data_IF_875927962612
#
_entry.id   IF_875927962612
#
_cell.length_a   1.000
_cell.length_b   1.000
_cell.length_c   1.000
_cell.angle_alpha   90.00
_cell.angle_beta   90.00
_cell.angle_gamma   90.00
#
_symmetry.space_group_name_H-M   'P 1'
#
loop_
_entity.id
_entity.type
_entity.pdbx_description
1 polymer ?
#
# COMPACT_ATOMS: atom_id res chain seq x y z
N UNK A 1 -11.66 13.48 14.37
CA UNK A 1 -11.55 12.49 14.01
C UNK A 1 -12.69 11.69 13.66
N UNK A 2 -13.36 11.08 12.78
CA UNK A 2 -14.90 10.63 12.75
C UNK A 2 -14.71 9.12 13.01
N UNK A 3 -15.81 8.39 13.06
CA UNK A 3 -15.64 7.10 13.86
C UNK A 3 -15.54 6.08 13.02
N UNK A 4 -15.47 6.25 11.53
CA UNK A 4 -15.53 5.28 10.58
C UNK A 4 -13.71 5.36 10.55
N UNK A 5 -13.26 6.79 10.70
CA UNK A 5 -11.49 6.56 10.42
C UNK A 5 -10.79 5.91 11.39
N UNK A 6 -11.40 6.01 12.83
CA UNK A 6 -10.77 4.74 14.08
C UNK A 6 -11.52 3.50 13.39
N UNK A 7 -12.56 3.16 12.90
CA UNK A 7 -12.52 1.70 12.88
C UNK A 7 -12.07 1.02 11.14
N UNK A 8 -11.39 1.93 10.29
CA UNK A 8 -10.55 1.76 9.05
C UNK A 8 -9.19 1.79 9.98
N UNK A 9 -8.64 2.44 10.38
CA UNK A 9 -7.53 2.63 11.06
C UNK A 9 -6.94 0.97 11.80
N UNK A 10 -8.25 0.67 12.59
CA UNK A 10 -7.64 -0.53 13.28
C UNK A 10 -7.94 -1.93 12.29
N UNK A 11 -8.86 -1.74 11.38
CA UNK A 11 -9.21 -2.81 10.17
C UNK A 11 -7.88 -3.18 9.58
N UNK A 12 -7.42 -1.97 8.79
CA UNK A 12 -6.22 -2.14 8.25
C UNK A 12 -4.80 -2.85 9.56
N UNK A 13 -5.02 -2.26 10.15
CA UNK A 13 -4.13 -3.03 10.90
C UNK A 13 -4.22 -3.90 11.83
N UNK A 14 -5.33 -4.89 12.22
CA UNK A 14 -5.96 -6.03 12.42
C UNK A 14 -5.93 -7.11 11.23
N UNK A 15 -6.20 -6.54 10.30
CA UNK A 15 -6.17 -7.32 9.02
C UNK A 15 -5.70 -7.46 8.10
N UNK A 16 -4.08 -6.60 8.48
CA UNK A 16 -3.53 -6.58 7.13
C UNK A 16 -2.28 -7.75 6.99
N UNK A 17 -2.30 -8.92 7.55
CA UNK A 17 -1.72 -10.04 7.14
C UNK A 17 -2.58 -10.73 6.07
N UNK A 18 -4.17 -10.69 6.36
CA UNK A 18 -5.02 -11.60 5.10
C UNK A 18 -5.02 -10.70 4.54
N UNK A 19 -5.29 -9.72 4.63
CA UNK A 19 -5.27 -8.58 3.40
C UNK A 19 -3.99 -8.80 2.20
N UNK A 20 -2.84 -8.54 2.94
CA UNK A 20 -1.97 -9.01 2.06
C UNK A 20 -1.64 -10.19 1.50
N UNK A 21 -1.62 -11.61 1.95
CA UNK A 21 -2.08 -12.22 1.03
C UNK A 21 -2.89 -12.81 0.37
N UNK A 22 -4.36 -11.63 0.09
CA UNK A 22 -5.70 -11.84 -0.60
C UNK A 22 -4.78 -11.00 -1.74
N UNK A 23 -4.10 -9.60 -1.70
CA UNK A 23 -3.92 -9.15 -2.51
C UNK A 23 -2.77 -9.62 -3.56
N UNK A 24 -2.21 -10.37 -2.95
CA UNK A 24 -0.82 -11.16 -3.75
C UNK A 24 -1.39 -11.92 -4.47
N UNK A 25 -2.43 -12.74 -3.95
CA UNK A 25 -3.22 -13.83 -4.62
C UNK A 25 -3.82 -13.17 -5.90
N UNK A 26 -4.68 -12.06 -6.04
CA UNK A 26 -5.04 -11.02 -6.83
C UNK A 26 -3.81 -10.67 -7.89
N UNK A 27 -2.87 -10.21 -7.15
CA UNK A 27 -1.70 -9.85 -8.18
C UNK A 27 -1.20 -11.13 -9.25
N UNK A 28 -1.07 -12.08 -8.68
CA UNK A 28 -0.57 -13.33 -8.98
C UNK A 28 -1.29 -13.95 -10.30
N UNK A 29 -2.72 -13.90 -9.78
CA UNK A 29 -3.97 -14.20 -10.92
C UNK A 29 -3.99 -13.69 -12.57
N UNK A 30 -3.63 -12.42 -12.13
CA UNK A 30 -3.94 -11.62 -13.47
C UNK A 30 -2.32 -11.45 -13.85
N UNK A 31 -0.75 -11.77 -13.14
CA UNK A 31 0.03 -11.05 -13.56
C UNK A 31 0.81 -12.95 -13.15
N UNK A 32 0.66 -13.81 -13.45
CA UNK A 32 1.42 -15.04 -13.29
C UNK A 32 3.21 -14.56 -13.40
N UNK A 33 3.79 -15.48 -12.23
CA UNK A 33 5.42 -15.21 -12.06
C UNK A 33 5.83 -16.33 -13.67
N UNK A 34 6.67 -15.16 -14.19
CA UNK A 34 7.35 -16.08 -15.22
C UNK A 34 8.73 -17.03 -15.26
N UNK A 35 8.57 -18.03 -15.68
CA UNK A 35 9.94 -18.82 -15.55
C UNK A 35 11.16 -17.73 -15.60
N UNK A 36 12.00 -17.80 -14.54
CA UNK A 36 13.35 -16.84 -14.21
C UNK A 36 12.50 -15.51 -13.28
N UNK A 37 11.75 -15.21 -12.85
CA UNK A 37 11.57 -14.35 -12.43
C UNK A 37 12.32 -14.59 -10.96
N UNK A 38 12.81 -13.83 -10.03
CA UNK A 38 13.28 -13.91 -8.28
C UNK A 38 11.92 -13.47 -8.02
N UNK A 39 11.34 -14.07 -7.39
CA UNK A 39 10.52 -14.09 -6.60
C UNK A 39 10.44 -14.72 -4.91
N UNK A 40 10.03 -13.69 -3.66
CA UNK A 40 9.94 -14.23 -2.72
C UNK A 40 8.68 -13.93 -2.28
N UNK A 41 7.71 -14.51 -2.36
CA UNK A 41 6.54 -14.76 -1.55
C UNK A 41 6.46 -14.11 -0.17
N UNK A 42 7.15 -14.46 0.39
CA UNK A 42 7.09 -13.74 2.20
C UNK A 42 7.24 -12.23 2.27
N UNK A 43 8.26 -12.25 1.51
CA UNK A 43 8.82 -10.80 1.58
C UNK A 43 8.13 -9.42 0.61
N UNK A 44 7.57 -10.22 -0.38
CA UNK A 44 6.41 -9.33 -0.67
C UNK A 44 5.16 -9.34 -0.05
N UNK A 45 4.76 -10.26 0.63
CA UNK A 45 3.74 -10.30 1.76
C UNK A 45 3.65 -9.45 3.06
N UNK A 46 5.49 -9.43 2.93
CA UNK A 46 5.72 -8.74 4.40
C UNK A 46 5.33 -7.36 3.87
N UNK A 47 5.76 -7.05 2.65
CA UNK A 47 5.78 -5.51 1.91
C UNK A 47 4.57 -4.74 1.90
N UNK A 48 3.49 -6.09 1.64
CA UNK A 48 2.27 -5.23 1.67
C UNK A 48 1.75 -5.38 2.55
N UNK A 49 1.88 -6.28 3.45
CA UNK A 49 1.23 -5.88 5.36
C UNK A 49 1.76 -4.89 5.67
N UNK A 50 3.17 -4.45 5.79
CA UNK A 50 3.78 -3.51 6.07
C UNK A 50 3.04 -2.17 5.85
N UNK A 51 2.76 -1.93 4.68
CA UNK A 51 2.21 -0.32 3.69
C UNK A 51 0.66 -0.90 4.93
N UNK A 52 -0.44 -1.92 4.39
CA UNK A 52 -1.50 -1.65 4.82
C UNK A 52 -1.84 -1.11 6.61
N UNK A 53 -0.74 -2.11 7.12
CA UNK A 53 -0.86 -1.72 8.26
C UNK A 53 0.23 0.06 8.65
N UNK A 54 0.94 0.44 7.83
CA UNK A 54 1.54 1.55 8.08
C UNK A 54 -0.03 3.03 7.23
N UNK A 55 -0.31 2.40 6.17
CA UNK A 55 -1.76 3.34 5.93
C UNK A 55 -2.34 3.40 7.47
N UNK A 56 -3.00 2.11 7.78
CA UNK A 56 -3.65 2.22 8.83
C UNK A 56 -3.57 3.03 10.04
N UNK A 57 -2.32 3.02 10.03
CA UNK A 57 -1.50 3.65 11.35
C UNK A 57 -1.36 5.52 11.14
N UNK A 58 -1.20 5.59 9.67
CA UNK A 58 -0.98 7.16 9.19
C UNK A 58 -2.44 7.55 9.62
N UNK A 59 -3.55 6.77 9.33
CA UNK A 59 -5.02 8.09 9.60
C UNK A 59 -4.96 8.36 10.94
N UNK A 60 -4.39 8.26 11.88
CA UNK A 60 -4.61 8.59 13.05
C UNK A 60 -3.79 9.73 13.81
N UNK A 61 -2.54 9.76 12.62
CA UNK A 61 -0.96 10.80 12.49
C UNK A 61 -1.27 12.38 12.13
N UNK A 62 -0.66 13.50 12.90
CA UNK A 62 -0.72 14.61 11.94
C UNK A 62 -0.31 14.28 11.02
N UNK A 63 -0.60 15.28 9.35
CA UNK A 63 -0.32 15.46 8.20
C UNK A 63 1.63 15.23 8.35
N UNK A 64 2.12 16.39 8.73
CA UNK A 64 3.51 15.93 8.63
C UNK A 64 4.39 14.32 9.14
N UNK A 65 3.71 13.84 10.34
CA UNK A 65 4.17 12.61 10.43
C UNK A 65 3.85 11.38 9.73
N UNK A 66 2.19 11.47 9.47
CA UNK A 66 2.09 10.45 8.24
C UNK A 66 3.04 10.55 7.56
N UNK A 67 3.56 11.94 6.83
CA UNK A 67 4.07 11.77 5.30
C UNK A 67 5.04 11.41 5.40
N UNK A 68 6.32 11.73 6.59
CA UNK A 68 7.67 11.26 6.72
C UNK A 68 7.26 9.67 7.20
N UNK A 69 6.61 9.00 7.73
CA UNK A 69 6.56 7.77 7.59
C UNK A 69 6.46 7.09 6.23
N UNK A 70 4.99 7.71 5.29
CA UNK A 70 5.05 6.74 3.92
C UNK A 70 6.47 6.77 3.01
N UNK A 71 6.66 7.90 3.32
CA UNK A 71 8.63 8.33 2.45
C UNK A 71 9.80 7.15 2.78
N UNK A 72 9.75 7.10 4.35
CA UNK A 72 10.81 5.86 4.70
C UNK A 72 10.43 4.77 4.35
N UNK A 73 9.02 4.29 4.48
CA UNK A 73 8.72 3.05 4.14
C UNK A 73 8.98 2.95 2.13
N UNK A 74 8.72 3.92 1.47
CA UNK A 74 8.54 4.12 -0.14
C UNK A 74 10.39 4.17 -0.28
N UNK A 75 11.11 4.50 0.40
CA UNK A 75 12.73 4.92 0.28
C UNK A 75 13.16 3.09 0.12
N UNK A 76 12.86 3.14 1.36
CA UNK A 76 13.21 1.72 1.87
C UNK A 76 13.14 0.42 1.00
N UNK A 77 11.50 0.48 0.72
CA UNK A 77 11.03 -0.78 -0.20
C UNK A 77 11.47 -0.61 -2.03
N UNK A 78 11.71 0.82 -2.09
CA UNK A 78 12.48 0.52 -3.46
C UNK A 78 13.71 0.27 -3.48
N UNK A 79 14.40 0.75 -2.87
CA UNK A 79 15.91 0.42 -2.20
C UNK A 79 15.64 -1.52 -3.11
N UNK A 80 14.88 -2.06 -2.11
CA UNK A 80 15.15 -3.23 -2.12
C UNK A 80 14.46 -3.99 -3.26
N UNK A 81 13.39 -3.20 -3.96
CA UNK A 81 13.12 -3.68 -5.41
C UNK A 81 14.30 -3.86 -6.25
N UNK A 82 15.38 -2.79 -6.08
CA UNK A 82 16.53 -3.13 -7.42
C UNK A 82 17.13 -3.85 -6.80
N UNK A 83 17.49 -3.62 -5.01
CA UNK A 83 18.60 -4.98 -5.02
C UNK A 83 18.48 -6.26 -5.12
N UNK A 84 16.95 -6.70 -5.14
CA UNK A 84 16.69 -7.96 -5.52
C UNK A 84 16.39 -8.40 -7.36
N UNK A 85 16.67 -7.55 -7.58
CA UNK A 85 16.78 -7.47 -9.14
C UNK A 85 15.18 -7.69 -9.65
N UNK A 86 14.07 -6.86 -9.05
CA UNK A 86 13.38 -6.51 -9.51
C UNK A 86 12.43 -5.38 -10.72
N UNK A 87 12.47 -5.57 -11.95
CA UNK A 87 12.13 -4.47 -12.64
C UNK A 87 10.82 -3.82 -11.93
N UNK A 88 11.01 -2.19 -11.95
CA UNK A 88 10.22 -1.55 -11.79
C UNK A 88 8.36 -1.99 -11.83
N UNK A 89 8.24 -2.18 -13.09
CA UNK A 89 7.00 -2.49 -13.64
C UNK A 89 6.27 -3.62 -12.99
N UNK A 90 7.69 -5.15 -12.34
CA UNK A 90 6.84 -6.06 -11.26
C UNK A 90 6.66 -5.36 -10.62
N UNK A 91 7.72 -4.59 -9.77
CA UNK A 91 7.62 -4.13 -8.52
C UNK A 91 6.50 -3.13 -8.23
N UNK A 92 5.55 -2.51 -9.56
CA UNK A 92 4.33 -1.82 -9.15
C UNK A 92 3.34 -2.63 -9.26
N UNK A 93 3.17 -4.36 -9.95
CA UNK A 93 1.83 -4.63 -10.23
C UNK A 93 0.98 -4.47 -8.89
N UNK A 94 1.64 -4.70 -7.82
CA UNK A 94 0.59 -4.94 -7.03
C UNK A 94 -0.47 -3.72 -6.43
N UNK A 95 0.71 -2.81 -6.68
CA UNK A 95 -0.11 -1.19 -6.41
C UNK A 95 -1.59 -1.27 -7.07
N UNK A 96 -2.50 -1.71 -7.90
CA UNK A 96 -3.77 -1.17 -8.43
C UNK A 96 -4.91 -1.97 -7.31
N UNK A 97 -3.73 -3.34 -6.73
CA UNK A 97 -4.83 -4.51 -5.90
C UNK A 97 -4.95 -4.02 -4.72
N UNK A 98 -3.59 -3.08 -4.11
CA UNK A 98 -3.68 -2.33 -2.61
C UNK A 98 -4.82 -1.50 -2.77
N UNK A 99 -4.58 -0.74 -3.61
CA UNK A 99 -5.86 0.42 -3.66
C UNK A 99 -7.17 0.00 -3.78
N UNK A 100 -7.58 -1.06 -4.52
CA UNK A 100 -8.65 -1.92 -4.85
C UNK A 100 -8.93 -2.22 -3.44
N UNK A 101 -8.38 -3.04 -2.74
CA UNK A 101 -8.68 -4.12 -1.80
C UNK A 101 -9.09 -3.08 -0.05
N UNK A 102 -8.06 -1.78 -0.15
CA UNK A 102 -8.21 -0.90 0.38
C UNK A 102 -9.69 -0.48 0.06
N UNK A 103 -9.81 0.06 -0.83
CA UNK A 103 -11.11 1.02 -0.91
C UNK A 103 -12.91 -0.13 -0.77
N UNK A 104 -12.49 -1.42 -1.03
CA UNK A 104 -13.60 -2.64 -0.75
C UNK A 104 -13.57 -2.30 1.03
N UNK A 105 -12.56 -2.55 1.94
CA UNK A 105 -12.81 -2.32 3.31
C UNK A 105 -13.33 -0.70 3.61
N UNK A 106 -13.08 0.02 3.06
CA UNK A 106 -13.75 1.25 3.19
C UNK A 106 -15.27 1.45 3.00
N UNK A 107 -15.48 0.88 1.68
CA UNK A 107 -16.89 0.13 1.24
C UNK A 107 -17.55 -0.74 2.16
N UNK A 108 -17.22 -1.61 2.47
CA UNK A 108 -18.10 -2.50 3.27
C UNK A 108 -17.77 -1.86 4.86
N UNK A 109 -17.34 -1.12 5.48
CA UNK A 109 -17.12 -0.59 6.75
C UNK A 109 -17.99 0.22 6.77
N UNK A 110 -18.30 1.24 6.02
CA UNK A 110 -19.11 2.42 5.27
C UNK A 110 -20.59 2.20 5.51
N UNK A 111 -21.08 0.70 4.60
CA UNK A 111 -22.09 0.43 4.78
C UNK A 111 -22.65 -0.28 6.31
N UNK A 112 -21.84 -0.79 6.84
CA UNK A 112 -21.67 -1.27 8.36
C UNK A 112 -21.85 -0.59 9.42
N UNK A 113 -21.61 0.95 9.14
CA UNK A 113 -21.49 1.93 10.26
C UNK A 113 -22.66 2.80 9.74
N UNK A 114 -23.46 3.08 8.70
CA UNK A 114 -24.33 3.96 7.77
C UNK A 114 -23.76 5.07 7.65
N UNK A 115 -22.10 5.06 7.32
CA UNK A 115 -21.40 6.60 7.06
C UNK A 115 -21.95 7.63 6.12
N UNK A 116 -21.78 8.40 6.50
CA UNK A 116 -22.64 9.45 5.32
C UNK A 116 -21.90 9.54 4.01
N UNK A 117 -22.03 9.62 2.85
CA UNK A 117 -21.04 9.50 1.36
C UNK A 117 -20.50 10.78 1.92
N UNK A 118 -19.74 11.59 2.09
CA UNK A 118 -19.27 13.29 2.28
C UNK A 118 -18.15 12.08 3.07
N UNK A 119 -18.16 11.86 4.45
CA UNK A 119 -17.39 11.12 5.31
C UNK A 119 -16.60 9.70 4.35
N UNK A 120 -17.55 9.31 3.95
CA UNK A 120 -16.53 8.07 2.82
C UNK A 120 -15.81 8.92 1.87
N UNK A 121 -16.21 9.72 1.10
CA UNK A 121 -15.74 10.72 0.11
C UNK A 121 -14.06 11.34 0.45
N UNK A 122 -14.31 11.90 1.85
CA UNK A 122 -13.03 12.33 2.77
C UNK A 122 -12.07 11.64 2.80
N UNK A 123 -12.74 10.45 3.32
CA UNK A 123 -11.30 8.66 3.66
C UNK A 123 -10.81 8.65 2.40
N UNK A 124 -11.69 8.31 1.36
CA UNK A 124 -10.84 7.97 0.36
C UNK A 124 -10.12 8.75 -0.47
N UNK A 125 -10.07 10.17 -0.56
CA UNK A 125 -9.25 10.99 -0.67
C UNK A 125 -8.17 11.19 0.45
N UNK A 126 -8.14 10.57 1.27
CA UNK A 126 -6.89 11.05 2.52
C UNK A 126 -6.35 9.33 2.15
N UNK A 127 -6.95 8.35 1.67
CA UNK A 127 -6.47 6.83 1.53
C UNK A 127 -5.40 7.24 0.02
N UNK A 128 -6.35 7.98 -0.87
CA UNK A 128 -5.59 7.71 -2.03
C UNK A 128 -4.31 9.24 -2.18
N UNK A 129 -4.10 9.85 -1.48
CA UNK A 129 -2.95 10.96 -0.94
C UNK A 129 -2.02 9.99 -0.34
N UNK A 130 -2.75 9.80 0.30
CA UNK A 130 -1.35 8.97 1.27
C UNK A 130 -0.94 7.33 0.17
N UNK A 131 -1.44 6.85 -0.83
CA UNK A 131 -1.20 5.71 -1.94
C UNK A 131 -0.28 6.59 -3.12
N UNK A 132 -0.16 7.38 -3.49
CA UNK A 132 0.00 8.50 -4.38
C UNK A 132 1.16 8.57 -3.90
N UNK A 133 1.58 9.62 -2.53
CA UNK A 133 2.78 9.91 -2.14
C UNK A 133 3.49 8.59 -1.65
N UNK A 134 3.37 7.40 -1.61
CA UNK A 134 4.01 6.15 -1.65
C UNK A 134 4.66 5.80 -2.55
N UNK A 135 3.48 5.95 -3.56
CA UNK A 135 4.03 4.85 -5.08
C UNK A 135 4.99 6.30 -5.84
N UNK A 136 4.49 7.41 -5.49
CA UNK A 136 5.26 8.45 -6.42
C UNK A 136 6.64 8.68 -5.81
N UNK A 137 7.29 8.73 -4.69
CA UNK A 137 8.18 8.53 -3.64
C UNK A 137 9.02 7.21 -4.25
N UNK A 138 8.52 5.99 -4.39
CA UNK A 138 9.08 4.94 -4.52
C UNK A 138 9.63 4.55 -6.39
N UNK A 139 9.12 4.93 -7.18
CA UNK A 139 9.21 5.10 -8.05
C UNK A 139 10.37 6.28 -8.21
N UNK A 140 10.39 7.43 -8.10
CA UNK A 140 11.42 8.28 -8.12
C UNK A 140 12.64 7.83 -7.45
N UNK A 141 12.47 7.28 -6.40
CA UNK A 141 13.61 6.43 -5.20
C UNK A 141 14.24 5.54 -6.25
N UNK A 142 13.60 4.87 -6.96
CA UNK A 142 14.05 3.43 -7.61
C UNK A 142 14.64 3.83 -8.53
N UNK A 143 14.42 5.21 -9.02
CA UNK A 143 14.72 5.52 -11.10
C UNK A 143 15.85 6.49 -10.53
N UNK A 144 16.18 6.96 -9.57
CA UNK A 144 17.32 7.28 -8.81
C UNK A 144 18.14 7.14 -8.43
N UNK A 145 18.15 5.33 -7.50
CA UNK A 145 19.18 4.58 -7.63
C UNK A 145 19.45 3.84 -8.81
N UNK A 146 18.57 4.25 -10.14
CA UNK A 146 19.37 3.31 -11.05
C UNK A 146 20.16 3.75 -11.70
N UNK A 147 19.76 5.35 -11.85
CA UNK A 147 21.07 6.47 -12.44
C UNK A 147 22.18 6.77 -11.66
N UNK A 148 22.28 6.20 -10.55
CA UNK A 148 23.21 5.98 -9.53
C UNK A 148 24.47 5.45 -9.82
N UNK A 149 23.91 3.94 -10.14
CA UNK A 149 24.09 2.78 -10.38
C UNK A 149 25.05 2.52 -11.64
N UNK A 150 24.66 3.19 -12.77
CA UNK A 150 25.50 3.78 -14.37
C UNK A 150 26.77 4.45 -14.29
#
# INVERSE_FOLDING_TARGET
MNQIQHTLAKTLIDDAPALAEHILTLRFKKYPIKDKQLFDRQSSTDYIMKLVQLLGSSLVLSPSAREDGLKVWAIQTARYALEYGQSLDVAMQSTQFIRSEILQVIERLAEQEQTSVKEVIFIIQEINQMLDLCFQVFTQTYMESILEAI
#
